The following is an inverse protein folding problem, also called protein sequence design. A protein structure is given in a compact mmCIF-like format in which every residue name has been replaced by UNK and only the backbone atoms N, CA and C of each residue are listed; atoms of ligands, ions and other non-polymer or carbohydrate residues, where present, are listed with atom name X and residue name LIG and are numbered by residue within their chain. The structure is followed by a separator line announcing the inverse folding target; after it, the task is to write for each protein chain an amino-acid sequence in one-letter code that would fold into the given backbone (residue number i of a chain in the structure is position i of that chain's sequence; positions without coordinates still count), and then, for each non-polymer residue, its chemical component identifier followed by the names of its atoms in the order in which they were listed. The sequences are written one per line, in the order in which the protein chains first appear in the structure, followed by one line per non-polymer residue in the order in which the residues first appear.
data_IF_865624988297
#
_entry.id   IF_865624988297
#
_cell.length_a   1.000
_cell.length_b   1.000
_cell.length_c   1.000
_cell.angle_alpha   90.00
_cell.angle_beta   90.00
_cell.angle_gamma   90.00
#
_symmetry.space_group_name_H-M   'P 1'
#
loop_
_entity.id
_entity.type
_entity.pdbx_description
1 polymer ?
#
# COMPACT_ATOMS: atom_id res chain seq x y z
N UNK A 1 0.72 -12.00 5.71
CA UNK A 1 0.29 -10.84 5.35
C UNK A 1 1.35 -10.30 6.78
N UNK A 2 1.12 -8.83 6.10
CA UNK A 2 2.30 -7.72 7.17
C UNK A 2 1.03 -7.51 8.33
N UNK A 3 2.16 -7.41 9.61
CA UNK A 3 0.96 -6.93 10.42
C UNK A 3 1.59 -5.75 11.52
N UNK A 4 2.56 -5.31 10.46
CA UNK A 4 2.96 -3.69 11.06
C UNK A 4 2.16 -2.62 11.02
N UNK A 5 1.65 -2.25 12.33
CA UNK A 5 0.71 -1.67 13.13
C UNK A 5 1.02 0.17 11.95
N UNK A 6 1.56 0.55 11.56
CA UNK A 6 2.42 1.51 10.73
C UNK A 6 3.71 1.33 9.84
N UNK A 7 2.68 1.40 8.48
CA UNK A 7 3.65 0.99 7.36
C UNK A 7 3.55 2.37 6.69
N UNK A 8 4.50 3.06 6.28
CA UNK A 8 4.53 4.33 5.70
C UNK A 8 4.95 4.10 3.91
N UNK A 9 4.37 5.34 3.03
CA UNK A 9 4.29 5.26 1.61
C UNK A 9 5.52 4.75 1.35
N UNK A 10 6.50 5.25 1.44
CA UNK A 10 8.30 4.88 1.43
C UNK A 10 8.90 3.74 1.42
N UNK A 11 7.99 3.03 2.30
CA UNK A 11 8.43 1.76 3.15
C UNK A 11 7.40 0.91 1.86
N UNK A 12 7.02 0.90 0.95
CA UNK A 12 6.37 0.42 0.31
C UNK A 12 6.88 -0.12 -0.95
N UNK A 13 7.03 -1.38 -1.66
CA UNK A 13 7.09 -2.08 -2.99
C UNK A 13 6.68 -2.83 -3.62
N UNK A 14 6.29 -2.38 -5.02
CA UNK A 14 5.86 -3.11 -5.24
C UNK A 14 5.92 -4.36 -6.22
N UNK A 15 5.82 -5.95 -6.04
CA UNK A 15 6.35 -7.01 -5.83
C UNK A 15 5.32 -7.83 -7.44
N UNK A 16 6.07 -8.41 -7.91
CA UNK A 16 5.35 -9.94 -8.76
C UNK A 16 5.01 -11.07 -8.00
N UNK A 17 3.93 -11.10 -7.70
CA UNK A 17 3.60 -12.73 -7.39
C UNK A 17 2.72 -13.56 -8.33
N UNK A 18 3.62 -14.43 -9.03
CA UNK A 18 3.26 -14.80 -10.22
C UNK A 18 2.71 -13.50 -11.80
N UNK A 19 1.30 -13.53 -11.56
CA UNK A 19 0.79 -12.65 -12.48
C UNK A 19 0.37 -11.28 -12.00
N UNK A 20 0.32 -10.93 -10.82
CA UNK A 20 -0.37 -10.20 -10.06
C UNK A 20 0.73 -9.29 -9.23
N UNK A 21 0.38 -7.92 -9.28
CA UNK A 21 1.62 -6.93 -8.66
C UNK A 21 0.99 -7.09 -7.13
N UNK A 22 1.69 -7.23 -6.48
CA UNK A 22 1.05 -7.26 -4.90
C UNK A 22 2.11 -5.43 -3.53
N UNK A 23 1.33 -4.85 -3.02
CA UNK A 23 2.18 -3.97 -2.83
C UNK A 23 2.74 -4.98 -1.21
N UNK A 24 4.16 -4.81 -0.89
CA UNK A 24 4.83 -5.40 0.08
C UNK A 24 5.79 -4.42 0.80
N UNK A 25 5.59 -4.78 2.01
CA UNK A 25 5.89 -4.00 2.62
C UNK A 25 7.74 -4.35 2.88
N UNK A 26 8.25 -2.97 2.74
CA UNK A 26 10.36 -3.46 2.47
C UNK A 26 10.42 -4.19 3.67
N UNK A 27 10.30 -3.86 4.65
CA UNK A 27 10.76 -4.24 6.07
C UNK A 27 10.31 -5.61 5.98
N UNK A 28 9.42 -6.31 5.81
CA UNK A 28 8.64 -7.63 6.32
C UNK A 28 8.61 -8.07 5.27
N UNK A 29 9.06 -8.30 3.86
CA UNK A 29 9.18 -8.57 2.79
C UNK A 29 7.64 -9.71 2.41
N UNK A 30 6.85 -9.48 3.36
CA UNK A 30 5.62 -9.92 2.75
C UNK A 30 4.44 -8.56 2.37
N UNK A 31 3.31 -9.17 1.44
CA UNK A 31 2.47 -8.26 1.32
C UNK A 31 1.94 -7.65 2.36
N UNK A 32 1.07 -6.79 2.02
CA UNK A 32 0.13 -5.86 2.52
C UNK A 32 -1.10 -6.29 3.12
N UNK A 33 -1.33 -6.13 4.18
CA UNK A 33 -3.04 -6.73 4.70
C UNK A 33 -4.13 -6.14 3.85
N UNK A 34 -4.99 -6.04 4.35
CA UNK A 34 -6.29 -5.39 3.37
C UNK A 34 -6.45 -3.85 3.94
N UNK A 35 -6.53 -3.95 5.65
CA UNK A 35 -6.19 -2.65 5.82
C UNK A 35 -5.11 -1.58 5.92
N UNK A 36 -3.81 -2.07 5.49
CA UNK A 36 -2.79 -1.41 5.16
C UNK A 36 -2.90 -0.96 3.81
N UNK A 37 -3.42 -1.81 3.06
CA UNK A 37 -3.30 -1.72 1.42
C UNK A 37 -4.15 -0.40 1.03
N UNK A 38 -5.32 -0.82 1.82
CA UNK A 38 -6.78 0.97 1.80
C UNK A 38 -6.15 1.93 2.10
N UNK A 39 -5.40 2.11 3.18
CA UNK A 39 -4.84 3.25 3.77
C UNK A 39 -4.04 3.73 3.11
N UNK A 40 -2.74 2.93 2.28
CA UNK A 40 -1.87 3.38 1.54
C UNK A 40 -2.37 3.80 0.52
N UNK A 41 -3.18 3.28 -0.41
CA UNK A 41 -4.05 3.27 -1.30
C UNK A 41 -4.76 4.83 -1.03
N UNK A 42 -5.20 5.06 0.17
CA UNK A 42 -5.59 6.48 0.61
C UNK A 42 -4.77 7.25 0.20
N UNK A 43 -3.62 7.39 1.31
CA UNK A 43 -2.49 8.21 1.44
C UNK A 43 -1.89 8.60 -0.15
N UNK A 44 -1.64 7.42 -1.37
CA UNK A 44 -1.39 7.98 -2.30
C UNK A 44 -2.13 8.47 -3.02
N UNK A 45 -3.10 8.57 -3.12
CA UNK A 45 -4.37 9.39 -3.68
C UNK A 45 -4.30 10.70 -3.61
N UNK A 46 -4.08 11.08 -1.93
CA UNK A 46 -4.20 12.28 -1.25
C UNK A 46 -2.46 13.32 -1.92
N UNK A 47 -1.48 12.16 -1.56
CA UNK A 47 -0.27 12.70 -2.07
C UNK A 47 0.24 13.06 -4.16
N UNK A 48 -0.80 12.51 -4.77
CA UNK A 48 -1.01 12.71 -6.07
C UNK A 48 -2.03 13.98 -6.06
N UNK A 49 -2.26 14.71 -5.41
CA UNK A 49 -3.03 15.32 -5.15
C UNK A 49 -4.32 15.43 -6.43
N UNK A 50 -4.81 14.44 -5.94
CA UNK A 50 -6.29 14.07 -6.72
C UNK A 50 -7.12 13.92 -5.19
N UNK A 51 -8.34 14.78 -5.25
CA UNK A 51 -8.86 15.75 -4.78
C UNK A 51 -10.21 14.50 -5.12
N UNK A 52 -10.17 13.02 -4.02
CA UNK A 52 -11.67 12.16 -4.14
C UNK A 52 -13.03 13.37 -4.32
N UNK A 53 -13.48 13.68 -5.94
CA UNK A 53 -14.57 14.50 -5.57
C UNK A 53 -15.67 13.18 -4.85
N UNK A 54 -15.78 13.24 -3.87
CA UNK A 54 -17.01 12.79 -3.35
C UNK A 54 -18.57 13.09 -4.68
N UNK A 55 -18.48 11.95 -5.06
CA UNK A 55 -20.05 12.06 -6.16
C UNK A 55 -21.30 11.49 -4.88
#
# INVERSE_FOLDING_TARGET
MCECSNVHLYEVEFKMDGMIVVPTHKNCGVGLNEKQAEKFQQDLVKNWGFEQEEE
#
